data_IF_475162956509
#
_entry.id   IF_475162956509
#
_cell.length_a   1.000
_cell.length_b   1.000
_cell.length_c   1.000
_cell.angle_alpha   90.00
_cell.angle_beta   90.00
_cell.angle_gamma   90.00
#
_symmetry.space_group_name_H-M   'P 1'
#
loop_
_entity.id
_entity.type
_entity.pdbx_description
1 polymer ?
#
# COMPACT_ATOMS: atom_id res chain seq x y z
N UNK A 1 23.73 10.63 32.96
CA UNK A 1 22.68 9.89 33.10
C UNK A 1 22.86 8.47 32.16
N UNK A 2 22.10 7.76 33.40
CA UNK A 2 22.98 5.63 32.32
C UNK A 2 22.21 5.60 31.44
N UNK A 3 23.27 4.98 30.61
CA UNK A 3 23.07 3.92 29.39
C UNK A 3 22.22 2.86 30.01
N UNK A 4 21.05 2.49 29.67
CA UNK A 4 20.55 1.17 29.60
C UNK A 4 20.90 0.23 28.55
N UNK A 5 21.21 -0.87 28.65
CA UNK A 5 21.53 -2.19 27.23
C UNK A 5 20.89 -3.01 28.37
N UNK A 6 19.26 -3.52 27.93
CA UNK A 6 19.51 -5.06 28.40
C UNK A 6 17.64 -5.05 27.78
N UNK A 7 17.26 -6.44 27.83
CA UNK A 7 15.82 -6.69 27.03
C UNK A 7 14.60 -6.77 27.55
N UNK A 8 14.20 -5.39 28.21
CA UNK A 8 12.94 -6.00 28.37
C UNK A 8 11.76 -4.64 28.57
N UNK A 9 11.23 -4.58 27.21
CA UNK A 9 10.16 -3.82 26.55
C UNK A 9 9.12 -4.57 26.97
N UNK A 10 8.44 -4.73 28.59
CA UNK A 10 7.59 -5.51 29.45
C UNK A 10 6.99 -5.23 30.10
N UNK A 11 6.51 -3.47 29.57
CA UNK A 11 5.82 -2.51 30.39
C UNK A 11 4.36 -2.72 29.73
N UNK A 12 3.70 -3.92 29.82
CA UNK A 12 2.24 -3.62 29.46
C UNK A 12 1.51 -2.13 30.03
N UNK A 13 1.71 -1.24 29.69
CA UNK A 13 0.75 -0.13 29.69
C UNK A 13 -0.74 -0.29 29.74
N UNK A 14 -1.26 0.11 30.27
CA UNK A 14 -3.37 0.35 30.28
C UNK A 14 -3.42 1.47 30.49
N UNK A 15 -4.00 1.36 29.05
CA UNK A 15 -4.42 2.83 28.61
C UNK A 15 -6.10 2.52 28.82
N UNK A 16 -7.05 3.49 29.34
CA UNK A 16 -8.40 3.54 29.14
C UNK A 16 -8.81 4.49 28.68
N UNK A 17 -9.35 4.06 27.28
CA UNK A 17 -10.11 5.29 26.39
C UNK A 17 -11.69 5.08 26.34
N UNK A 18 -12.29 6.49 26.05
CA UNK A 18 -13.62 6.48 25.41
C UNK A 18 -14.16 6.35 24.50
N UNK A 19 -14.98 5.97 24.00
CA UNK A 19 -15.18 5.35 22.62
C UNK A 19 -16.68 5.30 22.53
N UNK A 20 -17.27 5.93 21.40
CA UNK A 20 -18.52 6.31 20.59
C UNK A 20 -18.88 4.32 20.94
N UNK A 21 -20.45 3.68 21.33
CA UNK A 21 -21.18 2.87 20.84
C UNK A 21 -20.64 2.07 19.21
N UNK A 22 -21.06 3.08 18.66
CA UNK A 22 -20.83 3.08 16.79
C UNK A 22 -19.24 2.62 16.89
N UNK A 23 -18.33 3.12 17.03
CA UNK A 23 -16.61 2.99 16.85
C UNK A 23 -16.74 1.49 17.94
N UNK A 24 -17.35 0.93 18.87
CA UNK A 24 -17.08 -0.53 19.70
C UNK A 24 -17.10 -1.30 18.70
N UNK A 25 -18.99 -0.88 18.11
CA UNK A 25 -19.49 -1.70 17.11
C UNK A 25 -18.62 -2.45 15.77
N UNK A 26 -17.90 -1.60 15.59
CA UNK A 26 -17.47 -1.59 14.02
C UNK A 26 -15.98 -2.35 14.70
N UNK A 27 -15.33 -2.31 15.19
CA UNK A 27 -14.10 -3.01 16.18
C UNK A 27 -14.68 -4.46 16.09
N UNK A 28 -15.70 -4.83 17.18
CA UNK A 28 -16.18 -6.10 17.54
C UNK A 28 -16.35 -6.71 15.87
N UNK A 29 -17.12 -6.05 14.89
CA UNK A 29 -17.95 -6.54 13.70
C UNK A 29 -16.32 -7.05 12.79
N UNK A 30 -15.25 -6.07 13.10
CA UNK A 30 -14.28 -6.22 12.13
C UNK A 30 -13.26 -7.69 12.76
N UNK A 31 -13.35 -7.64 13.96
CA UNK A 31 -12.37 -8.72 15.07
C UNK A 31 -13.18 -9.83 14.94
N UNK A 32 -14.17 -9.67 14.89
CA UNK A 32 -15.72 -11.21 14.19
C UNK A 32 -14.75 -11.68 12.85
N UNK A 33 -15.43 -10.68 11.73
CA UNK A 33 -14.86 -10.91 10.65
C UNK A 33 -13.42 -11.40 10.25
N UNK A 34 -12.27 -11.06 11.22
CA UNK A 34 -11.06 -11.63 11.30
C UNK A 34 -10.47 -12.73 11.95
N UNK A 35 -11.67 -13.43 12.73
CA UNK A 35 -11.62 -14.36 13.69
C UNK A 35 -10.52 -14.24 14.73
N UNK A 36 -10.03 -12.52 15.14
CA UNK A 36 -9.64 -12.57 16.44
C UNK A 36 -10.79 -12.25 17.78
N UNK A 37 -9.58 -13.31 18.73
CA UNK A 37 -10.36 -13.42 20.06
C UNK A 37 -10.79 -12.44 21.11
N UNK A 38 -9.63 -11.33 20.75
CA UNK A 38 -10.48 -10.46 21.81
C UNK A 38 -10.34 -8.93 21.55
N UNK A 39 -10.50 -7.93 21.77
CA UNK A 39 -11.11 -6.75 21.48
C UNK A 39 -9.59 -5.78 21.69
N UNK A 40 -8.83 -6.29 22.72
CA UNK A 40 -7.57 -5.33 23.09
C UNK A 40 -6.80 -5.84 21.55
N UNK A 41 -6.79 -7.33 21.33
CA UNK A 41 -5.78 -7.50 20.37
C UNK A 41 -6.44 -6.92 19.09
N UNK A 42 -7.84 -6.98 19.08
CA UNK A 42 -7.98 -6.19 17.53
C UNK A 42 -7.54 -4.77 17.37
N UNK A 43 -7.89 -4.03 18.36
CA UNK A 43 -7.66 -2.77 18.77
C UNK A 43 -5.90 -2.57 18.44
N UNK A 44 -5.25 -3.18 18.91
CA UNK A 44 -3.77 -3.47 18.23
C UNK A 44 -2.98 -3.62 17.58
N UNK A 45 -4.08 -4.40 16.48
CA UNK A 45 -3.81 -5.00 15.06
C UNK A 45 -4.54 -4.00 14.21
N UNK A 46 -5.14 -3.20 14.34
CA UNK A 46 -5.99 -2.19 13.42
C UNK A 46 -4.84 -1.13 13.76
N UNK A 47 -4.21 -0.51 15.10
CA UNK A 47 -3.06 0.59 15.24
C UNK A 47 -1.49 0.26 14.49
N UNK A 48 -1.64 -0.83 14.68
CA UNK A 48 -0.22 -1.56 13.98
C UNK A 48 -0.50 -1.35 12.42
N UNK A 49 -1.93 -1.42 12.17
CA UNK A 49 -2.33 -1.76 10.25
C UNK A 49 -1.85 -0.17 9.71
N UNK A 50 -2.35 1.08 10.86
CA UNK A 50 -2.37 2.40 10.36
C UNK A 50 -0.96 3.13 10.35
N UNK A 51 -0.12 2.69 11.52
CA UNK A 51 0.68 2.70 11.33
C UNK A 51 2.15 2.73 10.59
N UNK A 52 1.76 1.42 9.59
CA UNK A 52 2.58 0.96 8.61
C UNK A 52 2.24 0.88 7.28
N UNK A 53 0.41 1.35 7.24
CA UNK A 53 -0.44 1.88 6.25
C UNK A 53 -0.13 3.08 5.63
N UNK A 54 -0.06 4.14 6.51
CA UNK A 54 0.09 5.54 6.14
C UNK A 54 0.63 5.85 5.25
N UNK A 55 1.73 5.57 5.32
CA UNK A 55 2.83 6.17 4.32
C UNK A 55 2.76 5.55 3.06
N UNK A 56 2.59 4.18 2.94
CA UNK A 56 2.12 3.76 1.83
C UNK A 56 0.98 4.01 1.19
N UNK A 57 -0.47 4.71 1.87
CA UNK A 57 -1.46 5.17 1.04
C UNK A 57 -0.97 6.32 0.73
N UNK A 58 -0.43 7.39 1.13
CA UNK A 58 -0.04 8.62 0.39
C UNK A 58 0.89 8.43 -0.74
N UNK A 59 1.81 7.52 -0.84
CA UNK A 59 2.68 7.77 -1.71
C UNK A 59 2.05 6.99 -3.00
N UNK A 60 0.68 5.85 -2.66
CA UNK A 60 -0.33 5.27 -3.70
C UNK A 60 -0.66 7.02 -4.31
N UNK A 61 -1.69 7.67 -3.24
CA UNK A 61 -2.08 9.12 -3.51
C UNK A 61 -1.00 9.91 -4.12
N UNK A 62 -0.01 10.04 -4.09
CA UNK A 62 0.69 10.97 -4.98
C UNK A 62 1.18 10.44 -6.16
N UNK A 63 1.10 9.22 -6.43
CA UNK A 63 1.34 8.59 -7.77
C UNK A 63 -0.02 8.72 -8.52
N UNK A 64 -1.00 8.08 -7.93
CA UNK A 64 -2.23 8.28 -8.39
C UNK A 64 -2.54 10.09 -9.00
N UNK A 65 -2.26 10.81 -7.92
CA UNK A 65 -2.65 12.09 -8.46
C UNK A 65 -1.57 12.30 -9.99
N UNK A 66 0.00 12.28 -9.44
CA UNK A 66 0.68 12.24 -10.90
C UNK A 66 0.01 11.81 -11.94
N UNK A 67 -0.49 10.32 -11.78
CA UNK A 67 -1.02 10.17 -13.32
C UNK A 67 -2.33 10.96 -13.67
N UNK A 68 -3.25 10.98 -13.12
CA UNK A 68 -4.53 11.55 -12.86
C UNK A 68 -4.22 12.97 -13.91
N UNK A 69 -2.87 14.18 -13.33
CA UNK A 69 -2.76 15.25 -14.05
C UNK A 69 -1.64 14.95 -15.28
N UNK A 70 -1.04 14.17 -15.04
CA UNK A 70 -0.18 13.76 -16.39
C UNK A 70 -1.26 13.25 -17.44
N UNK A 71 -2.74 12.60 -17.25
CA UNK A 71 -3.69 11.94 -18.30
C UNK A 71 -4.43 13.05 -18.63
N UNK A 72 -4.53 13.98 -17.56
CA UNK A 72 -5.78 15.15 -18.20
C UNK A 72 -4.83 16.43 -18.69
N UNK A 73 -3.40 16.85 -18.73
CA UNK A 73 -2.81 17.08 -19.21
C UNK A 73 -2.54 16.75 -20.63
N UNK A 74 -3.24 15.80 -21.27
CA UNK A 74 -3.66 15.38 -23.05
C UNK A 74 -3.87 16.43 -23.08
N UNK A 75 -3.16 17.40 -24.43
CA UNK A 75 -3.39 18.03 -25.28
C UNK A 75 -4.28 17.19 -26.50
N UNK A 76 -5.42 17.94 -26.20
CA UNK A 76 -6.83 17.59 -27.34
C UNK A 76 -6.14 17.05 -28.57
N UNK A 77 -5.26 17.25 -28.97
CA UNK A 77 -4.34 16.86 -30.37
C UNK A 77 -3.54 15.71 -30.75
N UNK A 78 -3.70 14.82 -29.50
CA UNK A 78 -3.10 13.43 -30.35
C UNK A 78 -3.67 12.86 -30.57
N UNK A 79 -3.64 12.60 -32.00
CA UNK A 79 -4.25 11.44 -32.64
C UNK A 79 -3.26 10.11 -32.67
N UNK A 80 -4.21 9.30 -32.84
CA UNK A 80 -4.10 7.86 -32.40
C UNK A 80 -3.70 7.32 -34.11
N UNK A 81 -2.73 6.30 -34.29
CA UNK A 81 -1.66 6.14 -35.24
C UNK A 81 -1.02 6.99 -35.67
N UNK A 82 -0.27 8.76 -34.95
CA UNK A 82 1.20 9.04 -35.41
C UNK A 82 1.90 8.51 -34.49
N UNK A 83 2.91 8.75 -34.46
CA UNK A 83 4.19 8.82 -33.23
C UNK A 83 4.18 9.07 -31.91
N UNK A 84 3.03 10.19 -32.05
CA UNK A 84 3.17 11.22 -30.83
C UNK A 84 1.94 10.36 -29.60
N UNK A 85 0.91 9.72 -30.89
CA UNK A 85 -0.19 8.98 -30.03
C UNK A 85 0.39 7.35 -29.59
N UNK A 86 1.05 6.70 -30.54
CA UNK A 86 1.72 5.60 -29.87
C UNK A 86 3.20 6.18 -28.84
N UNK A 87 3.20 6.78 -28.22
CA UNK A 87 4.18 7.19 -27.57
C UNK A 87 3.39 7.35 -25.99
N UNK A 88 2.49 8.60 -26.62
CA UNK A 88 1.40 8.46 -25.63
C UNK A 88 0.58 7.73 -25.26
N UNK A 89 0.45 6.53 -25.40
CA UNK A 89 -0.26 5.56 -25.26
C UNK A 89 0.75 4.44 -24.61
N UNK A 90 2.18 4.06 -24.72
CA UNK A 90 2.88 3.21 -24.28
C UNK A 90 3.26 3.95 -23.00
N UNK A 91 3.05 5.30 -22.53
CA UNK A 91 3.80 6.16 -21.41
C UNK A 91 2.76 5.69 -20.59
N UNK A 92 1.36 6.09 -21.00
CA UNK A 92 0.30 5.70 -20.15
C UNK A 92 -0.17 4.44 -19.58
N UNK A 93 0.30 3.61 -20.20
CA UNK A 93 -0.03 2.20 -19.88
C UNK A 93 1.29 1.78 -18.84
N UNK A 94 2.48 2.33 -18.94
CA UNK A 94 3.53 1.80 -18.21
C UNK A 94 3.45 3.03 -16.79
N UNK A 95 2.94 3.65 -16.78
CA UNK A 95 2.28 4.72 -15.69
C UNK A 95 1.07 4.26 -15.28
N UNK A 96 0.38 3.60 -15.71
CA UNK A 96 -1.19 2.72 -15.06
C UNK A 96 -0.69 1.64 -14.16
N UNK A 97 -0.27 0.55 -15.15
CA UNK A 97 0.77 -0.39 -14.63
C UNK A 97 1.63 -0.01 -13.65
N UNK A 98 2.89 0.55 -13.37
CA UNK A 98 3.09 1.29 -12.23
C UNK A 98 2.34 1.28 -10.69
N UNK A 99 1.70 1.89 -11.18
CA UNK A 99 0.27 2.73 -10.04
C UNK A 99 -0.69 1.15 -9.69
N UNK A 100 -0.89 0.46 -10.64
CA UNK A 100 -1.86 -1.05 -10.48
C UNK A 100 -1.30 -1.87 -9.48
N UNK A 101 0.52 -2.38 -9.66
CA UNK A 101 1.09 -2.69 -8.86
C UNK A 101 1.53 -2.14 -7.76
N UNK A 102 1.72 -0.84 -7.41
CA UNK A 102 1.74 -0.20 -5.90
C UNK A 102 0.13 -0.47 -5.12
N UNK A 103 -0.63 -0.60 -5.78
CA UNK A 103 -1.88 -0.33 -5.05
C UNK A 103 -2.25 -2.13 -4.42
N UNK A 104 -1.66 -3.10 -5.91
CA UNK A 104 -1.79 -4.59 -5.34
C UNK A 104 -1.04 -4.87 -3.89
N UNK A 105 0.18 -4.26 -4.32
CA UNK A 105 0.94 -4.14 -3.26
C UNK A 105 0.56 -4.06 -1.60
N UNK A 106 0.19 -2.71 -1.36
CA UNK A 106 -0.78 -2.33 -0.23
C UNK A 106 -1.89 -3.21 0.10
N UNK A 107 -2.88 -3.95 -1.42
CA UNK A 107 -3.74 -4.96 -0.89
C UNK A 107 -3.19 -5.68 -0.17
N UNK A 108 -2.02 -6.27 -0.42
CA UNK A 108 -1.42 -7.85 -0.41
C UNK A 108 -0.80 -7.83 1.30
N UNK A 109 -0.05 -6.91 1.33
CA UNK A 109 0.30 -6.12 2.57
C UNK A 109 -0.58 -5.96 4.02
N UNK A 110 -2.00 -5.34 3.53
CA UNK A 110 -2.91 -5.66 4.27
C UNK A 110 -3.31 -6.66 4.25
N UNK A 111 -3.43 -7.55 3.40
CA UNK A 111 -4.13 -8.75 3.92
C UNK A 111 -3.69 -9.46 4.48
N UNK A 112 -2.12 -9.39 4.71
CA UNK A 112 -1.36 -10.56 5.14
C UNK A 112 -1.54 -10.36 6.86
N UNK A 113 -1.31 -8.83 7.57
CA UNK A 113 -1.91 -8.49 8.49
C UNK A 113 -2.79 -8.41 8.75
N UNK A 114 -3.81 -8.35 8.25
CA UNK A 114 -5.01 -9.26 8.38
C UNK A 114 -5.33 -10.49 8.92
N UNK A 115 -4.47 -11.36 8.29
CA UNK A 115 -4.43 -12.71 8.58
C UNK A 115 -3.58 -13.48 9.87
N UNK A 116 -3.06 -12.00 10.51
CA UNK A 116 -2.43 -12.03 11.63
C UNK A 116 -0.62 -12.34 11.62
N UNK A 117 -0.42 -12.37 9.96
CA UNK A 117 1.08 -12.23 9.78
C UNK A 117 2.30 -10.81 10.35
N UNK A 118 3.49 -11.14 10.98
CA UNK A 118 4.20 -10.25 10.88
C UNK A 118 4.18 -8.99 10.07
N UNK A 119 4.48 -7.66 9.65
CA UNK A 119 4.40 -6.54 8.90
C UNK A 119 5.90 -7.32 7.87
N UNK A 120 6.42 -7.95 8.38
CA UNK A 120 7.70 -8.24 7.75
C UNK A 120 7.00 -9.24 7.20
N UNK A 121 6.64 -10.17 7.34
CA UNK A 121 6.26 -11.46 6.91
C UNK A 121 5.31 -11.27 5.49
N UNK A 122 4.48 -9.87 5.94
CA UNK A 122 3.15 -9.53 4.75
C UNK A 122 3.83 -8.60 3.93
N UNK A 123 4.97 -8.21 4.05
CA UNK A 123 5.80 -7.16 3.65
C UNK A 123 6.83 -8.16 2.31
N UNK A 124 7.29 -9.10 2.75
CA UNK A 124 8.27 -10.55 1.85
C UNK A 124 7.14 -11.24 0.91
N UNK A 125 5.86 -11.50 1.48
CA UNK A 125 5.09 -11.88 0.88
C UNK A 125 4.83 -10.97 -0.42
N UNK A 126 4.49 -9.77 -0.13
CA UNK A 126 4.24 -8.69 -1.33
C UNK A 126 5.44 -8.48 -2.13
N UNK A 127 6.56 -8.32 -1.32
CA UNK A 127 7.62 -8.12 -2.41
C UNK A 127 8.12 -9.44 -3.27
N UNK A 128 7.57 -10.16 -2.64
CA UNK A 128 8.01 -11.96 -3.61
C UNK A 128 6.73 -11.69 -4.55
N UNK A 129 5.69 -11.16 -4.52
CA UNK A 129 4.87 -11.01 -5.67
C UNK A 129 5.32 -9.77 -6.40
N UNK A 130 5.46 -9.25 -6.07
CA UNK A 130 6.51 -7.79 -6.85
C UNK A 130 7.12 -8.08 -8.04
N UNK A 131 8.63 -9.45 -7.07
CA UNK A 131 9.96 -9.64 -8.42
C UNK A 131 9.23 -10.71 -8.98
N UNK A 132 7.72 -11.08 -9.25
CA UNK A 132 7.26 -12.24 -10.26
C UNK A 132 6.99 -10.87 -11.31
N UNK A 133 6.49 -9.83 -11.18
CA UNK A 133 6.25 -9.14 -12.28
C UNK A 133 7.05 -7.92 -12.69
N UNK A 134 8.36 -7.79 -11.74
CA UNK A 134 9.62 -7.33 -12.18
C UNK A 134 10.07 -7.09 -13.71
N UNK A 135 10.20 -8.66 -14.15
CA UNK A 135 9.98 -8.56 -15.71
C UNK A 135 9.35 -7.76 -16.81
N UNK A 136 7.92 -7.83 -16.27
CA UNK A 136 7.14 -6.85 -17.09
C UNK A 136 7.41 -5.32 -16.94
N UNK A 137 7.65 -4.88 -14.82
CA UNK A 137 8.31 -3.42 -15.26
C UNK A 137 8.99 -2.76 -15.87
N UNK A 138 10.51 -3.65 -15.72
CA UNK A 138 11.29 -3.47 -16.76
C UNK A 138 11.18 -3.56 -18.55
N UNK A 139 10.25 -4.57 -18.81
CA UNK A 139 9.66 -4.30 -20.27
C UNK A 139 9.25 -2.79 -20.48
N UNK A 140 8.42 -2.64 -19.83
CA UNK A 140 7.94 -1.26 -19.56
C UNK A 140 8.73 -0.06 -19.40
N UNK A 141 9.72 -0.19 -18.67
CA UNK A 141 11.00 0.79 -18.43
C UNK A 141 11.56 0.94 -19.62
N UNK A 142 11.93 -0.08 -20.42
CA UNK A 142 12.86 -0.20 -21.80
C UNK A 142 12.20 0.73 -22.75
N UNK A 143 10.99 0.29 -23.16
CA UNK A 143 10.32 0.97 -24.07
C UNK A 143 10.04 1.99 -23.87
N UNK A 144 10.01 2.99 -21.94
CA UNK A 144 10.32 4.41 -22.12
C UNK A 144 11.58 4.80 -22.50
N UNK A 145 12.69 4.07 -22.25
CA UNK A 145 14.31 4.80 -22.93
C UNK A 145 14.59 4.26 -24.17
N UNK A 146 14.52 3.47 -24.40
CA UNK A 146 15.03 3.50 -25.99
C UNK A 146 14.72 4.12 -26.94
N UNK A 147 13.57 5.31 -26.66
CA UNK A 147 13.31 6.20 -27.61
C UNK A 147 13.32 7.52 -27.38
N UNK A 148 14.08 7.89 -25.99
CA UNK A 148 14.81 9.63 -25.63
C UNK A 148 15.55 9.64 -26.47
#
# INVERSE_FOLDING_TARGET
MTKSTGPEEQKTERFNMFMSPSEMEAIDAWAWKNRIRSKSEAVRRLCYIALQTEPLIDKLGDAALAYIKKSNERDTDVEFGTAGGEQWLLSNIGDMLDLSLRAGLLGDLLNGMREGSSFEDAMKTAQHRLSQYQPLIEAAQKIKEVRK
#
